data_IF_879133205295
#
_entry.id   IF_879133205295
#
_cell.length_a   1.000
_cell.length_b   1.000
_cell.length_c   1.000
_cell.angle_alpha   90.00
_cell.angle_beta   90.00
_cell.angle_gamma   90.00
#
_symmetry.space_group_name_H-M   'P 1'
#
loop_
_entity.id
_entity.type
_entity.pdbx_description
1 polymer ?
#
# COMPACT_ATOMS: atom_id res chain seq x y z
N UNK A 1 7.23 -0.28 18.41
CA UNK A 1 5.87 -0.10 18.14
C UNK A 1 5.39 0.53 16.75
N UNK A 2 4.56 -0.18 16.27
CA UNK A 2 3.99 0.49 14.89
C UNK A 2 2.44 0.53 15.03
N UNK A 3 2.09 2.05 14.71
CA UNK A 3 2.16 2.82 13.54
C UNK A 3 3.47 3.65 14.05
N UNK A 4 5.07 4.15 13.90
CA UNK A 4 5.78 5.24 14.41
C UNK A 4 6.31 6.33 12.86
N UNK A 5 6.46 7.27 13.14
CA UNK A 5 6.93 8.19 12.38
C UNK A 5 7.93 7.76 11.39
N UNK A 6 8.70 6.64 11.24
CA UNK A 6 10.17 6.61 11.05
C UNK A 6 9.92 5.76 9.81
N UNK A 7 8.85 4.80 9.88
CA UNK A 7 8.15 4.03 9.13
C UNK A 7 7.31 4.72 8.40
N UNK A 8 6.68 5.48 8.66
CA UNK A 8 5.24 5.99 7.88
C UNK A 8 6.39 7.33 6.30
N UNK A 9 7.49 7.66 7.32
CA UNK A 9 7.99 8.72 6.14
C UNK A 9 8.94 7.71 5.31
N UNK A 10 9.49 6.14 5.60
CA UNK A 10 10.35 5.86 4.84
C UNK A 10 9.50 5.06 3.77
N UNK A 11 8.20 4.30 4.24
CA UNK A 11 7.13 4.31 3.22
C UNK A 11 6.80 5.44 1.55
N UNK A 12 6.51 6.69 2.52
CA UNK A 12 6.45 8.04 1.74
C UNK A 12 7.08 7.60 0.64
N UNK A 13 8.77 7.76 0.87
CA UNK A 13 9.62 7.94 0.15
C UNK A 13 10.08 6.95 -0.66
N UNK A 14 9.58 5.71 -0.03
CA UNK A 14 9.75 4.45 -1.01
C UNK A 14 8.58 4.68 -2.14
N UNK A 15 7.42 5.20 -2.24
CA UNK A 15 6.11 5.67 -2.44
C UNK A 15 6.67 6.57 -3.47
N UNK A 16 7.70 7.09 -3.50
CA UNK A 16 7.96 8.69 -4.02
C UNK A 16 8.83 8.30 -5.21
N UNK A 17 9.89 6.98 -5.38
CA UNK A 17 10.50 6.59 -6.10
C UNK A 17 9.40 5.18 -6.86
N UNK A 18 8.57 5.38 -6.97
CA UNK A 18 8.10 4.24 -7.77
C UNK A 18 8.28 4.03 -9.21
N UNK A 19 8.04 2.86 -9.89
CA UNK A 19 8.14 2.65 -11.25
C UNK A 19 6.96 2.79 -12.03
N UNK A 20 5.25 2.80 -11.17
CA UNK A 20 4.31 2.84 -12.08
C UNK A 20 3.52 3.99 -10.97
N UNK A 21 2.56 4.38 -11.96
CA UNK A 21 1.39 5.34 -11.69
C UNK A 21 2.05 6.47 -10.83
N UNK A 22 2.95 7.08 -11.89
CA UNK A 22 3.92 8.29 -11.75
C UNK A 22 3.27 9.58 -11.17
N UNK A 23 1.81 9.66 -11.46
CA UNK A 23 1.07 10.93 -11.96
C UNK A 23 0.11 11.55 -11.08
N UNK A 24 -0.19 10.06 -10.18
CA UNK A 24 -1.11 10.26 -8.86
C UNK A 24 -0.33 10.51 -7.52
N UNK A 25 -0.86 11.40 -6.26
CA UNK A 25 0.28 11.33 -5.55
C UNK A 25 -0.90 10.38 -4.15
N UNK A 26 0.05 8.98 -4.12
CA UNK A 26 -0.18 8.37 -2.94
C UNK A 26 -0.15 8.98 -1.47
N UNK A 27 -0.88 9.20 -0.88
CA UNK A 27 -1.08 9.16 0.90
C UNK A 27 -0.81 8.25 2.02
N UNK A 28 -0.50 8.05 2.84
CA UNK A 28 0.28 7.10 3.56
C UNK A 28 -0.62 7.51 5.28
N UNK A 29 -1.49 6.77 5.40
CA UNK A 29 -1.78 7.22 6.76
C UNK A 29 -2.28 5.66 8.04
N UNK A 30 -1.60 6.09 9.26
CA UNK A 30 -1.70 5.19 10.13
C UNK A 30 -2.75 4.39 10.59
N UNK A 31 -2.67 2.79 10.51
CA UNK A 31 -3.59 2.04 10.78
C UNK A 31 -2.98 1.52 12.04
N UNK A 32 -4.50 0.64 12.58
CA UNK A 32 -4.30 0.40 13.83
C UNK A 32 -3.10 -0.57 14.62
N UNK A 33 -2.47 -1.68 13.17
CA UNK A 33 -0.79 -2.24 13.49
C UNK A 33 -0.02 -1.88 12.28
N UNK A 34 -0.06 -0.71 11.99
CA UNK A 34 0.74 -0.60 10.80
C UNK A 34 -0.13 0.72 9.36
N UNK A 35 0.20 0.48 8.48
CA UNK A 35 -0.46 1.44 7.20
C UNK A 35 -1.20 1.30 6.37
N UNK A 36 -2.31 2.89 5.97
CA UNK A 36 -2.79 2.23 5.02
C UNK A 36 -2.10 3.46 3.96
N UNK A 37 -2.03 2.73 2.57
CA UNK A 37 -1.79 3.50 1.37
C UNK A 37 -2.97 3.74 0.55
N UNK A 38 -3.36 5.28 0.42
CA UNK A 38 -4.55 5.55 -0.45
C UNK A 38 -4.23 6.72 -1.68
N UNK A 39 -4.34 6.30 -2.78
CA UNK A 39 -4.24 7.46 -3.68
C UNK A 39 -5.50 7.57 -4.66
N UNK A 40 -5.35 8.89 -5.65
CA UNK A 40 -6.46 9.30 -6.06
C UNK A 40 -6.79 8.37 -7.18
N UNK A 41 -7.95 7.67 -7.84
CA UNK A 41 -7.84 6.83 -8.66
C UNK A 41 -7.73 7.80 -10.21
N UNK A 42 -7.03 7.10 -10.34
CA UNK A 42 -6.67 7.38 -12.27
C UNK A 42 -7.08 6.58 -13.27
N UNK A 43 -7.78 5.89 -13.01
CA UNK A 43 -8.51 4.69 -13.51
C UNK A 43 -9.96 4.54 -13.99
N UNK A 44 -10.51 5.54 -14.74
CA UNK A 44 -12.01 5.84 -14.92
C UNK A 44 -13.07 3.99 -14.69
N UNK A 45 -12.02 3.15 -14.85
CA UNK A 45 -12.69 1.67 -14.79
C UNK A 45 -12.87 1.38 -13.42
N UNK A 46 -12.20 2.01 -12.19
CA UNK A 46 -12.27 1.66 -10.88
C UNK A 46 -13.01 2.75 -10.24
N UNK A 47 -12.55 3.85 -10.75
CA UNK A 47 -14.02 4.81 -10.03
C UNK A 47 -13.72 5.91 -11.08
N UNK A 48 -15.21 6.26 -11.46
CA UNK A 48 -15.44 7.09 -12.86
C UNK A 48 -15.75 8.60 -12.30
N UNK A 49 -15.18 8.93 -10.80
CA UNK A 49 -15.07 10.20 -10.40
C UNK A 49 -14.21 10.70 -10.01
N UNK A 50 -12.89 9.85 -9.94
CA UNK A 50 -11.38 9.97 -10.00
C UNK A 50 -11.22 10.01 -7.92
N UNK A 51 -12.29 10.08 -7.51
CA UNK A 51 -12.01 9.66 -5.82
C UNK A 51 -11.02 9.03 -5.24
N UNK A 52 -10.57 9.11 -4.16
CA UNK A 52 -9.21 8.33 -3.40
C UNK A 52 -9.78 6.88 -3.28
N UNK A 53 -8.95 5.90 -3.20
CA UNK A 53 -9.14 4.13 -3.65
C UNK A 53 -7.92 4.04 -2.41
N UNK A 54 -8.58 3.04 -1.39
CA UNK A 54 -7.29 2.24 -1.32
C UNK A 54 -6.53 1.28 -2.07
N UNK A 55 -5.26 1.35 -1.62
CA UNK A 55 -4.49 1.02 -2.40
C UNK A 55 -3.38 -0.24 -1.75
N UNK A 56 -2.96 -0.42 -0.74
CA UNK A 56 -2.17 -1.30 -0.15
C UNK A 56 -2.15 -0.45 1.36
N UNK A 57 -2.34 -2.05 2.27
CA UNK A 57 -2.51 -1.91 3.47
C UNK A 57 -1.26 -2.93 4.30
N UNK A 58 -0.81 -2.51 4.99
CA UNK A 58 0.26 -2.84 5.81
C UNK A 58 0.53 -3.00 7.06
N UNK A 59 0.69 -3.99 7.27
CA UNK A 59 0.34 -4.52 8.48
C UNK A 59 1.88 -5.35 9.69
N UNK A 60 2.03 -4.95 10.70
CA UNK A 60 3.11 -4.91 11.13
C UNK A 60 2.82 -6.41 12.19
N UNK A 61 3.25 -7.41 12.37
CA UNK A 61 3.09 -8.49 13.02
C UNK A 61 4.00 -8.68 13.97
N UNK A 62 4.39 -8.41 15.24
CA UNK A 62 4.83 -8.18 16.05
C UNK A 62 5.54 -9.97 16.92
N UNK A 63 4.35 -10.98 16.88
CA UNK A 63 4.68 -11.91 17.24
C UNK A 63 5.19 -12.77 16.05
N UNK A 64 5.49 -12.69 15.14
CA UNK A 64 6.11 -13.00 13.71
C UNK A 64 7.51 -11.93 13.10
N UNK A 65 7.38 -10.77 13.67
CA UNK A 65 8.39 -9.62 13.72
C UNK A 65 8.16 -9.34 12.25
N UNK A 66 7.12 -9.43 11.50
CA UNK A 66 6.84 -9.83 9.88
C UNK A 66 5.94 -8.25 9.25
N UNK A 67 5.94 -8.45 7.72
CA UNK A 67 5.21 -7.47 7.64
C UNK A 67 4.14 -8.12 6.69
N UNK A 68 2.91 -8.06 6.99
CA UNK A 68 1.69 -8.56 6.17
C UNK A 68 1.67 -7.41 5.34
N UNK A 69 1.11 -7.78 3.67
CA UNK A 69 0.54 -6.62 2.72
C UNK A 69 -0.67 -7.74 2.19
N UNK A 70 -1.23 -6.25 2.25
CA UNK A 70 -2.75 -6.74 1.57
C UNK A 70 -3.14 -5.52 0.29
N UNK A 71 -3.85 -6.55 -0.64
CA UNK A 71 -4.41 -5.22 -1.53
C UNK A 71 -6.22 -5.09 -0.99
N UNK A 72 -6.61 -4.06 -2.16
CA UNK A 72 -8.10 -3.99 -2.18
C UNK A 72 -8.43 -4.68 -2.96
N UNK A 73 -9.42 -5.60 -2.98
CA UNK A 73 -10.32 -6.09 -3.84
C UNK A 73 -11.39 -4.61 -4.02
N UNK A 74 -11.58 -4.25 -5.38
CA UNK A 74 -12.33 -3.22 -5.39
C UNK A 74 -13.71 -3.73 -5.45
N UNK A 75 -13.76 -4.80 -6.14
CA UNK A 75 -15.06 -5.28 -6.82
C UNK A 75 -15.79 -5.31 -5.40
N UNK A 76 -15.05 -6.24 -4.76
CA UNK A 76 -15.89 -6.95 -3.21
C UNK A 76 -15.45 -5.81 -2.30
N UNK A 77 -14.77 -4.79 -2.26
CA UNK A 77 -14.74 -3.64 -1.17
C UNK A 77 -13.64 -4.57 0.01
N UNK A 78 -13.23 -5.52 -0.04
CA UNK A 78 -12.63 -6.09 1.41
C UNK A 78 -10.77 -6.19 0.75
N UNK A 79 -10.47 -6.43 2.07
CA UNK A 79 -8.76 -6.47 1.82
C UNK A 79 -8.35 -7.94 2.02
N UNK A 80 -7.53 -8.08 0.72
CA UNK A 80 -7.07 -9.52 0.52
C UNK A 80 -5.68 -9.73 0.96
N UNK A 81 -5.73 -10.50 1.62
CA UNK A 81 -3.86 -11.10 1.70
C UNK A 81 -3.10 -11.21 0.68
N UNK A 82 -1.94 -10.38 0.57
CA UNK A 82 -1.00 -10.87 -0.78
C UNK A 82 0.11 -11.69 -0.17
N UNK A 83 0.78 -11.14 1.01
CA UNK A 83 2.29 -12.07 1.43
C UNK A 83 2.76 -11.18 2.15
N UNK A 84 3.84 -12.03 3.33
CA UNK A 84 4.37 -11.77 4.24
C UNK A 84 5.54 -11.40 4.00
N UNK A 85 6.48 -10.91 4.52
CA UNK A 85 7.87 -9.93 4.19
C UNK A 85 8.34 -9.89 5.50
N UNK A 86 9.71 -10.57 5.46
CA UNK A 86 10.55 -10.15 6.89
C UNK A 86 11.20 -8.92 7.07
N UNK A 87 11.10 -7.81 6.08
CA UNK A 87 11.70 -6.53 6.20
C UNK A 87 10.58 -5.60 5.51
N UNK A 88 10.50 -4.67 6.30
CA UNK A 88 9.53 -3.25 5.45
C UNK A 88 9.88 -3.04 3.84
N UNK A 89 11.76 -2.84 4.01
CA UNK A 89 12.15 -2.39 2.89
C UNK A 89 11.75 -3.61 1.39
N UNK A 90 12.04 -4.59 1.68
CA UNK A 90 11.59 -5.83 0.94
C UNK A 90 9.95 -5.90 0.26
N UNK A 91 9.04 -5.59 1.29
CA UNK A 91 7.50 -5.39 0.85
C UNK A 91 7.67 -3.93 -0.01
N UNK A 92 8.33 -2.98 0.46
CA UNK A 92 8.06 -2.02 -0.53
C UNK A 92 8.65 -1.92 -1.87
N UNK A 93 10.29 -2.26 -1.71
CA UNK A 93 10.62 -2.67 -3.06
C UNK A 93 9.57 -3.59 -4.41
N UNK A 94 8.53 -4.76 -3.32
CA UNK A 94 7.53 -5.01 -3.99
C UNK A 94 6.74 -4.50 -4.54
N UNK A 95 6.14 -3.55 -3.72
CA UNK A 95 4.85 -2.47 -4.28
C UNK A 95 5.16 -1.78 -5.22
N UNK A 96 6.34 -0.77 -5.28
CA UNK A 96 7.03 -0.14 -5.84
C UNK A 96 7.01 -0.76 -7.64
N UNK A 97 7.55 -2.07 -7.63
CA UNK A 97 7.32 -2.35 -8.71
C UNK A 97 6.32 -2.92 -9.35
N UNK A 98 5.43 -3.27 -8.47
CA UNK A 98 3.93 -3.94 -8.90
C UNK A 98 3.74 -4.73 -10.25
N UNK A 99 4.70 -5.84 -10.07
CA UNK A 99 4.68 -6.50 -11.79
C UNK A 99 3.66 -7.06 -11.83
N UNK A 100 3.00 -7.72 -11.35
CA UNK A 100 1.26 -8.15 -11.52
C UNK A 100 -0.03 -6.86 -11.46
N UNK A 101 0.62 -5.84 -11.56
CA UNK A 101 -0.37 -4.85 -11.35
C UNK A 101 -1.57 -4.68 -10.52
N UNK A 102 -1.37 -5.24 -9.44
CA UNK A 102 -2.63 -5.26 -8.57
C UNK A 102 -2.83 -4.73 -7.93
N UNK A 103 -2.54 -3.76 -7.39
CA UNK A 103 -2.43 -2.80 -6.08
C UNK A 103 -3.63 -1.26 -6.80
N UNK A 104 -3.06 -0.89 -8.02
CA UNK A 104 -4.02 0.11 -8.28
C UNK A 104 -4.42 0.12 -9.56
N UNK A 105 -5.50 -1.20 -9.12
CA UNK A 105 -6.80 -1.36 -10.12
C UNK A 105 -7.83 -1.48 -9.78
#
# INVERSE_FOLDING_TARGET
MHPNDVDRKRIERALATRVRYRYVSPEVQADEAGYRIQSPCCSRNIDKSGGVIDIARLEYVADSRAWRLYRKDHAQREWQFYGEFGALNELLQFLNRDPDRSFWQ
#
